data_IF_522830032891
#
_entry.id   IF_522830032891
#
_cell.length_a   1.000
_cell.length_b   1.000
_cell.length_c   1.000
_cell.angle_alpha   90.00
_cell.angle_beta   90.00
_cell.angle_gamma   90.00
#
_symmetry.space_group_name_H-M   'P 1'
#
loop_
_entity.id
_entity.type
_entity.pdbx_description
1 polymer ?
#
# COMPACT_ATOMS: atom_id res chain seq x y z
N UNK A 1 2.16 14.67 -13.24
CA UNK A 1 2.44 13.50 -12.80
C UNK A 1 2.34 12.96 -11.35
N UNK A 2 1.25 12.20 -10.73
CA UNK A 2 1.39 12.35 -9.09
C UNK A 2 1.61 11.46 -8.39
N UNK A 3 2.95 11.76 -7.77
CA UNK A 3 3.09 10.83 -7.29
C UNK A 3 2.65 10.21 -5.91
N UNK A 4 2.37 8.72 -5.93
CA UNK A 4 1.47 8.05 -4.62
C UNK A 4 2.59 8.03 -3.38
N UNK A 5 2.17 7.98 -2.30
CA UNK A 5 2.72 7.09 -1.23
C UNK A 5 2.00 5.93 -0.98
N UNK A 6 3.07 4.77 -0.75
CA UNK A 6 2.47 3.30 -0.21
C UNK A 6 1.74 3.62 1.52
N UNK A 7 0.81 2.82 1.40
CA UNK A 7 -0.03 2.99 2.68
C UNK A 7 0.53 1.82 3.74
N UNK A 8 1.01 0.81 3.43
CA UNK A 8 1.91 0.08 4.38
C UNK A 8 3.29 0.65 4.83
N UNK A 9 4.93 0.42 4.40
CA UNK A 9 5.74 1.43 3.87
C UNK A 9 6.11 2.71 3.72
N UNK A 10 4.95 3.56 3.13
CA UNK A 10 5.36 5.19 3.21
C UNK A 10 6.18 5.28 2.05
N UNK A 11 6.49 4.22 1.25
CA UNK A 11 7.83 5.07 -0.33
C UNK A 11 6.92 4.98 -0.92
N UNK A 12 7.44 6.34 -1.89
CA UNK A 12 7.29 6.67 -3.34
C UNK A 12 6.16 5.63 -4.22
N UNK A 13 5.43 5.83 -4.96
CA UNK A 13 5.04 4.90 -6.05
C UNK A 13 4.92 5.84 -6.81
N UNK A 14 5.36 5.26 -7.97
CA UNK A 14 5.83 6.04 -9.30
C UNK A 14 4.72 5.40 -10.38
N UNK A 15 4.21 6.76 -11.49
CA UNK A 15 2.60 5.84 -12.02
C UNK A 15 3.23 4.83 -13.13
N UNK A 16 2.27 3.94 -13.07
CA UNK A 16 2.98 2.85 -14.05
C UNK A 16 3.30 1.58 -13.25
N UNK A 17 3.21 2.14 -11.62
CA UNK A 17 3.70 1.31 -11.01
C UNK A 17 2.73 1.01 -9.27
N UNK A 18 3.21 -0.32 -8.81
CA UNK A 18 2.49 -0.77 -7.73
C UNK A 18 0.84 -1.38 -8.09
N UNK A 19 0.10 -1.04 -6.81
CA UNK A 19 -1.09 -1.84 -6.41
C UNK A 19 -2.16 -0.68 -6.06
N UNK A 20 -3.39 -0.63 -6.90
CA UNK A 20 -4.61 -0.15 -6.06
C UNK A 20 -5.36 -1.12 -5.61
N UNK A 21 -6.12 -0.99 -4.26
CA UNK A 21 -7.27 -1.76 -3.28
C UNK A 21 -7.79 -0.77 -3.11
N UNK A 22 -8.84 -0.94 -3.71
CA UNK A 22 -10.51 -0.06 -2.78
C UNK A 22 -10.94 -0.98 -1.77
N UNK A 23 -11.19 -0.59 -0.76
CA UNK A 23 -12.14 -1.32 0.65
C UNK A 23 -13.94 -1.20 0.25
N UNK A 24 -14.63 -1.70 0.44
CA UNK A 24 -15.90 -1.69 0.31
C UNK A 24 -16.46 0.14 1.09
N UNK A 25 -15.89 0.52 1.34
CA UNK A 25 -15.89 1.62 1.78
C UNK A 25 -15.96 3.04 0.80
N UNK A 26 -15.23 2.42 -0.01
CA UNK A 26 -14.96 3.39 -0.95
C UNK A 26 -13.22 4.19 -0.55
N UNK A 27 -12.75 3.77 0.21
CA UNK A 27 -11.06 4.07 0.16
C UNK A 27 -10.21 3.39 -0.17
N UNK A 28 -9.44 4.01 -1.07
CA UNK A 28 -8.36 4.05 -1.86
C UNK A 28 -7.08 3.69 -1.54
N UNK A 29 -6.46 2.48 -1.34
CA UNK A 29 -5.18 2.48 -0.04
C UNK A 29 -4.57 2.01 -1.93
N UNK A 30 -3.30 2.67 -1.44
CA UNK A 30 -1.90 1.99 -2.76
C UNK A 30 -0.98 1.73 -1.90
N UNK A 31 -0.19 0.79 -3.10
CA UNK A 31 0.84 -0.09 -2.12
C UNK A 31 1.91 -0.31 -3.18
N UNK A 32 3.19 -0.03 -2.90
CA UNK A 32 4.35 -0.58 -3.77
C UNK A 32 4.55 -1.79 -3.70
N UNK A 33 4.17 -2.70 -3.66
CA UNK A 33 4.57 -3.71 -3.60
C UNK A 33 3.59 -5.56 -3.40
N UNK A 34 3.54 -6.27 -3.97
CA UNK A 34 2.91 -7.45 -3.15
C UNK A 34 3.23 -7.66 -1.56
N UNK A 35 4.05 -7.97 -1.29
CA UNK A 35 4.77 -7.74 -0.18
C UNK A 35 3.75 -7.21 1.18
N UNK A 36 3.75 -5.80 0.55
CA UNK A 36 2.87 -4.36 1.56
C UNK A 36 1.77 -4.70 1.23
N UNK A 37 1.03 -5.06 -0.08
CA UNK A 37 -0.52 -5.80 0.09
C UNK A 37 -0.94 -6.49 0.87
N UNK A 38 -0.12 -7.49 0.65
CA UNK A 38 -0.65 -8.57 1.51
C UNK A 38 -0.39 -8.44 3.34
N UNK A 39 0.78 -8.31 3.76
CA UNK A 39 1.47 -7.74 4.78
C UNK A 39 -0.32 -6.94 5.59
N UNK A 40 -0.74 -5.65 4.78
CA UNK A 40 -1.29 -4.76 5.27
C UNK A 40 -3.05 -5.68 5.62
N UNK A 41 -3.06 -5.96 3.90
CA UNK A 41 -4.46 -6.69 4.03
C UNK A 41 -4.78 -8.09 4.13
N UNK A 42 -3.64 -8.84 4.20
CA UNK A 42 -4.46 -10.41 4.70
C UNK A 42 -3.47 -10.68 5.71
N UNK A 43 -2.62 -10.18 6.39
CA UNK A 43 -1.94 -10.32 7.73
C UNK A 43 -2.36 -9.04 8.61
N UNK A 44 -2.43 -8.10 8.23
CA UNK A 44 -2.97 -6.79 9.31
C UNK A 44 -1.64 -6.41 10.44
N UNK A 45 -0.66 -6.70 9.29
CA UNK A 45 1.03 -6.52 10.48
C UNK A 45 0.89 -4.82 10.23
N UNK A 46 1.45 -4.51 11.46
CA UNK A 46 1.83 -3.07 11.86
C UNK A 46 3.04 -2.67 11.12
N UNK A 47 2.97 -1.85 10.19
CA UNK A 47 4.30 -1.60 9.53
C UNK A 47 5.55 -0.74 10.38
N UNK A 48 5.41 -0.85 11.51
CA UNK A 48 5.72 0.11 12.64
C UNK A 48 6.78 -1.12 13.09
N UNK A 49 6.35 -2.36 13.34
CA UNK A 49 6.84 -3.44 13.92
C UNK A 49 7.51 -4.38 12.61
N UNK A 50 7.98 -4.15 11.69
CA UNK A 50 8.32 -4.88 10.39
C UNK A 50 9.83 -4.46 10.43
N UNK A 51 10.73 -3.06 11.29
CA UNK A 51 11.37 -3.09 11.23
C UNK A 51 12.81 -4.02 12.45
#
# INVERSE_FOLDING_TARGET
MRIYKCAFCGSSIYPGYGIMYIKTDGTVLRFCSRKCFVSAVRYGRDPRRQI
#
